data_IF_285223495486
#
_entry.id   IF_285223495486
#
_cell.length_a   1.000
_cell.length_b   1.000
_cell.length_c   1.000
_cell.angle_alpha   90.00
_cell.angle_beta   90.00
_cell.angle_gamma   90.00
#
_symmetry.space_group_name_H-M   'P 1'
#
loop_
_entity.id
_entity.type
_entity.pdbx_description
1 polymer ?
#
# COMPACT_ATOMS: atom_id res chain seq x y z
N UNK A 1 37.77 16.18 5.90
CA UNK A 1 36.98 15.44 4.90
C UNK A 1 35.93 16.44 3.86
N UNK A 2 35.24 16.82 4.50
CA UNK A 2 34.00 17.56 3.17
C UNK A 2 34.51 18.09 2.50
N UNK A 3 35.50 18.97 2.77
CA UNK A 3 36.44 19.89 1.70
C UNK A 3 37.12 19.31 0.87
N UNK A 4 37.89 18.19 0.88
CA UNK A 4 38.75 17.61 0.09
C UNK A 4 37.96 16.50 -1.07
N UNK A 5 36.15 16.32 -0.42
CA UNK A 5 35.47 15.67 -0.96
C UNK A 5 34.93 16.30 -2.32
N UNK A 6 34.95 17.70 -1.84
CA UNK A 6 34.42 18.60 -2.82
C UNK A 6 35.39 19.14 -3.63
N UNK A 7 36.91 18.84 -3.08
CA UNK A 7 37.63 19.18 -4.05
C UNK A 7 37.91 18.15 -5.14
N UNK A 8 37.25 16.93 -4.98
CA UNK A 8 37.84 15.70 -5.76
C UNK A 8 36.58 15.62 -6.77
N UNK A 9 35.24 16.20 -5.85
CA UNK A 9 33.93 16.31 -7.10
C UNK A 9 34.25 17.24 -7.89
N UNK A 10 34.95 18.55 -7.72
CA UNK A 10 35.48 19.36 -8.88
C UNK A 10 36.34 19.07 -9.63
N UNK A 11 37.10 18.33 -9.49
CA UNK A 11 38.16 17.60 -10.08
C UNK A 11 37.50 16.50 -11.26
N UNK A 12 36.33 16.18 -11.04
CA UNK A 12 35.60 14.92 -11.76
C UNK A 12 34.87 15.41 -12.51
N UNK A 13 34.76 16.73 -12.79
CA UNK A 13 34.03 17.38 -13.87
C UNK A 13 34.84 17.46 -15.30
N UNK A 14 34.04 17.55 -16.18
CA UNK A 14 34.72 17.93 -17.57
C UNK A 14 35.61 19.04 -17.69
N UNK A 15 36.44 19.05 -18.00
CA UNK A 15 37.52 20.10 -18.74
C UNK A 15 36.88 21.31 -19.28
N UNK A 16 35.83 21.59 -19.90
CA UNK A 16 35.38 22.86 -20.31
C UNK A 16 34.97 23.45 -19.07
N UNK A 17 34.11 22.64 -17.91
CA UNK A 17 33.11 23.17 -16.96
C UNK A 17 34.35 23.73 -15.51
N UNK A 18 35.66 22.37 -14.99
CA UNK A 18 36.41 22.40 -14.24
C UNK A 18 36.87 23.41 -14.85
N UNK A 19 37.81 24.28 -15.91
CA UNK A 19 38.63 25.74 -16.25
C UNK A 19 37.51 27.04 -15.35
N UNK A 20 36.05 26.81 -15.70
CA UNK A 20 35.66 27.80 -15.21
C UNK A 20 35.74 28.43 -13.54
N UNK A 21 36.44 27.24 -13.13
CA UNK A 21 36.29 27.40 -11.48
C UNK A 21 37.60 27.32 -10.94
N UNK A 22 38.50 27.35 -11.80
CA UNK A 22 40.30 27.83 -10.91
C UNK A 22 40.25 29.17 -10.19
N UNK A 23 40.93 29.08 -8.87
CA UNK A 23 41.77 27.92 -8.33
C UNK A 23 40.19 26.65 -7.92
N UNK A 24 40.18 25.76 -7.82
CA UNK A 24 39.23 24.62 -7.96
C UNK A 24 39.69 24.59 -5.96
N UNK A 25 40.81 24.86 -5.30
CA UNK A 25 40.49 24.34 -3.90
C UNK A 25 39.93 25.79 -3.07
N UNK A 26 39.93 27.16 -3.70
CA UNK A 26 39.79 27.86 -3.13
C UNK A 26 37.87 27.75 -3.45
N UNK A 27 37.59 27.51 -5.01
CA UNK A 27 36.14 27.54 -5.01
C UNK A 27 35.64 26.48 -3.76
N UNK A 28 35.83 25.27 -3.47
CA UNK A 28 35.97 23.79 -2.94
C UNK A 28 35.70 24.63 -1.16
N UNK A 29 36.52 25.36 -0.46
CA UNK A 29 36.70 26.11 0.61
C UNK A 29 35.31 27.12 0.57
N UNK A 30 35.00 28.16 -0.26
CA UNK A 30 33.74 28.82 -0.53
C UNK A 30 32.71 27.91 -0.63
N UNK A 31 32.45 27.04 -1.47
CA UNK A 31 31.43 26.02 -1.74
C UNK A 31 30.88 25.00 -0.42
N UNK A 32 31.93 25.12 0.46
CA UNK A 32 31.80 24.12 1.96
C UNK A 32 30.92 24.78 2.60
N UNK A 33 31.84 25.80 2.96
CA UNK A 33 31.13 26.97 3.97
C UNK A 33 29.87 27.06 3.93
N UNK A 34 29.09 27.15 2.40
CA UNK A 34 27.83 27.46 1.79
C UNK A 34 26.99 26.00 1.75
N UNK A 35 27.45 24.94 2.22
CA UNK A 35 26.70 23.95 2.79
C UNK A 35 26.00 23.58 3.89
N UNK A 36 24.35 23.25 3.66
CA UNK A 36 24.05 22.97 4.90
C UNK A 36 24.24 21.30 5.21
N UNK A 37 24.25 20.61 6.38
CA UNK A 37 24.50 19.20 6.57
C UNK A 37 22.53 18.92 6.31
N UNK A 38 22.71 17.60 5.94
CA UNK A 38 21.47 16.92 5.57
C UNK A 38 20.38 17.53 5.02
N UNK A 39 20.89 18.10 3.91
CA UNK A 39 19.74 18.76 2.84
C UNK A 39 20.16 18.32 1.58
N UNK A 40 19.28 17.47 0.97
CA UNK A 40 19.60 16.74 -0.47
C UNK A 40 20.66 16.29 -1.26
N UNK A 41 21.04 15.79 -1.75
CA UNK A 41 21.98 15.42 -2.69
C UNK A 41 23.15 16.07 -2.31
N UNK A 42 24.29 15.44 -2.14
CA UNK A 42 26.08 16.31 -2.05
C UNK A 42 25.90 17.28 -3.55
N UNK A 43 25.95 16.42 -4.95
CA UNK A 43 25.71 16.85 -5.98
C UNK A 43 25.04 18.34 -6.34
N UNK A 44 24.23 18.19 -5.92
CA UNK A 44 23.02 19.13 -5.91
C UNK A 44 23.17 20.05 -5.22
N UNK A 45 23.66 19.76 -3.88
CA UNK A 45 23.93 21.06 -2.88
C UNK A 45 25.10 21.78 -2.96
N UNK A 46 26.05 21.23 -3.76
CA UNK A 46 27.75 21.72 -4.14
C UNK A 46 27.37 22.65 -5.93
N UNK A 47 26.12 22.03 -6.47
CA UNK A 47 25.69 22.55 -7.80
C UNK A 47 24.67 23.81 -7.58
N UNK A 48 24.16 24.33 -6.54
CA UNK A 48 23.90 25.52 -5.91
C UNK A 48 24.44 26.36 -5.32
N UNK A 49 25.57 25.56 -4.88
CA UNK A 49 25.94 26.41 -3.52
C UNK A 49 27.57 27.06 -4.70
N UNK A 50 27.83 26.26 -5.78
CA UNK A 50 28.66 27.09 -6.74
C UNK A 50 28.07 27.66 -7.75
N UNK A 51 26.75 28.16 -8.16
CA UNK A 51 25.92 29.12 -8.41
C UNK A 51 25.99 30.20 -7.84
N UNK A 52 25.76 30.28 -6.73
CA UNK A 52 25.47 30.77 -5.51
C UNK A 52 26.31 31.95 -4.96
N UNK A 53 27.96 31.10 -5.66
CA UNK A 53 28.93 32.11 -5.07
C UNK A 53 29.47 32.47 -6.54
N UNK A 54 29.47 31.99 -7.65
CA UNK A 54 30.15 31.96 -8.83
C UNK A 54 29.42 32.42 -9.92
N UNK A 55 27.82 32.19 -10.09
CA UNK A 55 27.06 32.77 -10.87
C UNK A 55 26.95 31.33 -12.04
N UNK A 56 28.11 30.46 -11.98
CA UNK A 56 28.52 29.54 -13.27
C UNK A 56 27.40 28.14 -12.84
N UNK A 57 26.20 27.87 -13.61
CA UNK A 57 25.32 26.60 -13.35
C UNK A 57 26.05 25.70 -13.95
N UNK A 58 26.26 24.62 -12.78
CA UNK A 58 26.65 22.84 -13.59
C UNK A 58 25.73 21.93 -13.00
N UNK A 59 25.39 21.60 -14.13
CA UNK A 59 23.96 20.20 -13.78
C UNK A 59 24.54 19.49 -12.84
N UNK A 60 24.30 19.05 -11.87
CA UNK A 60 24.37 17.92 -10.99
C UNK A 60 25.22 16.64 -11.55
N UNK A 61 24.45 16.45 -12.67
CA UNK A 61 24.47 14.69 -13.47
C UNK A 61 26.60 15.70 -13.59
N UNK A 62 27.05 16.00 -14.13
CA UNK A 62 27.99 16.18 -14.33
C UNK A 62 29.15 16.38 -13.46
N UNK A 63 28.93 15.77 -12.48
CA UNK A 63 29.77 15.54 -11.25
C UNK A 63 30.16 13.78 -11.21
N UNK A 64 31.31 13.18 -11.30
CA UNK A 64 31.34 11.77 -11.72
C UNK A 64 32.15 11.52 -10.38
N UNK A 65 31.03 10.66 -9.26
CA UNK A 65 31.20 10.25 -8.16
C UNK A 65 32.51 9.14 -8.56
N UNK A 66 32.28 8.14 -9.12
CA UNK A 66 32.82 6.74 -9.70
C UNK A 66 34.39 7.13 -9.80
N UNK A 67 34.72 9.02 -9.66
CA UNK A 67 36.32 9.19 -9.83
C UNK A 67 36.74 9.48 -8.37
N UNK A 68 36.00 9.67 -7.49
CA UNK A 68 36.46 9.96 -6.12
C UNK A 68 37.31 8.83 -5.55
N UNK A 69 37.93 8.78 -4.78
CA UNK A 69 38.99 8.30 -3.70
C UNK A 69 38.02 7.28 -3.04
N UNK A 70 38.63 6.19 -2.91
CA UNK A 70 37.48 5.09 -1.97
C UNK A 70 36.90 5.61 -0.46
N UNK A 71 38.24 6.37 0.31
CA UNK A 71 37.81 6.78 1.13
C UNK A 71 37.05 8.43 1.31
N UNK A 72 36.71 9.03 0.29
CA UNK A 72 35.55 10.25 0.07
C UNK A 72 34.37 9.49 -0.41
N UNK A 73 34.38 8.28 -1.04
CA UNK A 73 32.92 7.36 -1.15
C UNK A 73 32.12 7.34 0.82
N UNK A 74 30.51 7.67 0.27
CA UNK A 74 29.83 7.23 1.48
C UNK A 74 30.49 5.27 1.68
N UNK A 75 30.49 5.62 2.72
CA UNK A 75 30.73 3.83 3.40
C UNK A 75 29.76 3.80 4.55
N UNK A 76 28.73 2.57 4.33
CA UNK A 76 27.67 2.44 5.01
C UNK A 76 28.53 1.08 6.30
N UNK A 77 28.47 0.99 7.62
CA UNK A 77 28.73 0.08 8.35
C UNK A 77 27.39 -0.06 9.27
N UNK A 78 27.29 -1.62 9.34
CA UNK A 78 26.05 -1.91 10.23
C UNK A 78 26.72 -2.52 11.38
N UNK A 79 26.18 -2.02 12.58
CA UNK A 79 26.85 -2.58 13.75
C UNK A 79 25.59 -3.51 14.32
N UNK A 80 26.43 -3.98 15.49
CA UNK A 80 25.23 -5.05 15.94
C UNK A 80 25.04 -4.65 17.04
N UNK A 81 24.38 -5.01 18.34
CA UNK A 81 24.29 -4.80 19.67
C UNK A 81 25.10 -4.34 20.67
N UNK A 82 26.18 -5.15 20.19
CA UNK A 82 27.39 -5.05 20.85
C UNK A 82 28.97 -4.03 20.72
N UNK A 83 28.33 -3.03 19.56
CA UNK A 83 28.93 -1.84 18.76
C UNK A 83 30.16 -2.82 18.32
N UNK A 84 29.65 -4.11 17.62
CA UNK A 84 30.57 -5.19 16.96
C UNK A 84 30.52 -5.00 15.30
N UNK A 85 30.80 -4.58 14.22
CA UNK A 85 30.95 -4.43 13.06
C UNK A 85 30.14 -6.17 12.21
N UNK A 86 29.01 -5.80 11.95
CA UNK A 86 28.43 -6.91 11.46
C UNK A 86 28.62 -7.25 9.70
N UNK A 87 28.96 -6.10 8.90
CA UNK A 87 29.14 -5.43 7.68
C UNK A 87 29.53 -4.26 6.92
N UNK A 88 30.18 -4.02 7.08
CA UNK A 88 30.51 -2.74 6.03
C UNK A 88 30.69 -3.00 4.66
N UNK A 89 30.10 -2.14 3.92
CA UNK A 89 30.09 -1.78 2.50
C UNK A 89 29.56 -0.45 1.72
N UNK A 90 29.67 -0.06 0.63
CA UNK A 90 29.61 1.41 -0.24
C UNK A 90 28.15 0.90 -1.04
N UNK A 91 27.68 -0.22 -1.11
CA UNK A 91 26.33 -0.57 -1.56
C UNK A 91 25.10 -0.61 -0.82
N UNK A 92 24.22 0.00 0.02
CA UNK A 92 23.26 0.16 0.46
C UNK A 92 22.06 -1.30 -0.02
N UNK A 93 22.09 -1.26 -1.22
CA UNK A 93 21.23 -2.30 -1.71
C UNK A 93 21.98 -3.67 -1.63
N UNK A 94 23.13 -4.20 -1.83
CA UNK A 94 23.97 -4.95 -1.49
C UNK A 94 24.03 -5.94 0.46
N UNK A 95 23.97 -4.61 0.89
CA UNK A 95 24.50 -4.82 2.70
C UNK A 95 22.72 -4.92 2.91
N UNK A 96 21.79 -4.28 2.70
CA UNK A 96 20.33 -4.63 2.85
C UNK A 96 20.04 -6.18 2.58
N UNK A 97 20.39 -6.92 1.28
CA UNK A 97 20.24 -7.82 0.31
C UNK A 97 20.88 -9.29 1.51
N UNK A 98 22.12 -8.42 2.01
CA UNK A 98 22.86 -9.21 2.60
C UNK A 98 22.81 -9.99 3.96
N UNK A 99 22.53 -8.73 4.68
CA UNK A 99 22.11 -9.16 6.12
C UNK A 99 20.78 -9.20 6.14
N UNK A 100 19.39 -8.89 5.12
CA UNK A 100 18.35 -8.81 5.35
C UNK A 100 18.01 -10.84 5.01
N UNK A 101 18.63 -11.10 4.40
CA UNK A 101 19.18 -12.85 4.35
C UNK A 101 19.15 -13.72 5.42
N UNK A 102 19.98 -13.32 6.29
CA UNK A 102 20.85 -13.57 7.53
C UNK A 102 19.52 -13.22 8.73
N UNK A 103 18.90 -11.99 8.25
CA UNK A 103 18.18 -12.06 9.44
C UNK A 103 16.75 -12.60 8.97
N UNK A 104 16.67 -12.86 8.17
CA UNK A 104 14.95 -13.63 7.50
C UNK A 104 15.61 -15.27 7.90
N UNK A 105 16.98 -15.79 7.85
CA UNK A 105 16.90 -17.03 7.98
C UNK A 105 17.00 -17.01 9.54
N UNK A 106 17.32 -16.14 10.42
CA UNK A 106 17.20 -15.94 12.19
C UNK A 106 16.25 -15.87 12.66
N UNK A 107 15.44 -15.45 11.80
CA UNK A 107 13.74 -15.17 11.94
C UNK A 107 13.03 -16.51 11.96
N UNK A 108 13.26 -17.31 10.77
CA UNK A 108 12.75 -18.74 10.15
C UNK A 108 12.70 -19.81 11.24
N UNK A 109 13.79 -19.72 11.82
CA UNK A 109 14.29 -20.95 12.95
C UNK A 109 13.93 -19.92 14.90
N UNK A 110 12.55 -19.44 14.52
CA UNK A 110 12.17 -18.97 15.94
C UNK A 110 12.62 -19.76 17.14
N UNK A 111 12.83 -19.07 18.28
CA UNK A 111 13.60 -20.05 19.61
C UNK A 111 12.48 -20.26 20.57
N UNK A 112 11.36 -19.64 20.22
CA UNK A 112 10.25 -19.85 21.21
C UNK A 112 8.96 -20.52 20.87
N UNK A 113 8.72 -21.74 20.87
CA UNK A 113 7.69 -22.51 20.42
C UNK A 113 6.33 -21.85 20.31
N UNK A 114 6.15 -21.24 21.54
CA UNK A 114 4.60 -20.21 21.72
C UNK A 114 4.31 -19.51 20.86
N UNK A 115 5.31 -19.09 19.51
CA UNK A 115 5.21 -18.23 18.75
C UNK A 115 4.78 -19.20 17.39
N UNK A 116 4.99 -20.39 17.28
CA UNK A 116 4.74 -21.29 16.25
C UNK A 116 3.53 -22.31 16.51
N UNK A 117 2.51 -21.78 16.66
CA UNK A 117 1.18 -22.46 16.59
C UNK A 117 0.70 -22.72 15.34
N UNK A 118 -0.16 -23.86 15.18
CA UNK A 118 -0.89 -24.06 14.13
C UNK A 118 -2.42 -24.34 14.36
N UNK A 119 -3.23 -24.49 13.00
CA UNK A 119 -4.72 -25.34 13.32
C UNK A 119 -5.13 -24.31 14.52
N UNK A 120 -5.07 -22.89 14.94
CA UNK A 120 -6.04 -22.27 15.85
C UNK A 120 -7.26 -21.78 15.43
N UNK A 121 -8.40 -22.34 15.94
CA UNK A 121 -9.33 -22.08 15.94
C UNK A 121 -10.53 -21.06 16.34
N UNK A 122 -9.73 -20.85 17.56
CA UNK A 122 -10.09 -19.89 18.47
C UNK A 122 -9.33 -18.97 19.50
N UNK A 123 -9.43 -17.75 19.87
CA UNK A 123 -8.04 -17.34 21.05
C UNK A 123 -8.03 -18.14 22.12
N UNK A 124 -6.91 -19.01 21.60
CA UNK A 124 -6.34 -19.92 22.72
C UNK A 124 -4.35 -19.70 22.81
N UNK A 125 -4.29 -18.59 22.55
CA UNK A 125 -2.22 -18.28 22.72
C UNK A 125 -2.24 -16.68 23.27
N UNK A 126 -3.01 -16.53 24.04
CA UNK A 126 -2.72 -15.29 24.95
C UNK A 126 -2.46 -14.12 24.42
N UNK A 127 -2.54 -12.69 25.00
CA UNK A 127 -2.19 -11.89 24.71
C UNK A 127 -0.99 -11.33 23.44
N UNK A 128 -1.13 -10.41 22.32
CA UNK A 128 -0.41 -10.82 21.12
C UNK A 128 0.50 -8.68 21.73
N UNK A 129 1.21 -8.73 22.16
CA UNK A 129 2.28 -7.52 22.23
C UNK A 129 2.33 -7.19 20.47
N UNK A 130 2.83 -5.83 20.76
CA UNK A 130 3.25 -5.22 19.61
C UNK A 130 4.48 -5.45 18.93
N UNK A 131 5.29 -5.58 19.57
CA UNK A 131 6.57 -6.36 19.42
C UNK A 131 7.31 -7.35 20.33
N UNK A 132 8.24 -8.22 19.65
CA UNK A 132 9.04 -9.10 20.75
C UNK A 132 10.33 -9.22 20.37
N UNK A 133 11.12 -8.36 21.34
CA UNK A 133 12.91 -9.11 21.37
C UNK A 133 13.17 -9.89 21.20
N UNK A 134 13.62 -10.29 20.15
CA UNK A 134 15.08 -11.79 19.72
C UNK A 134 16.44 -11.36 19.81
N UNK A 135 16.49 -12.22 21.24
CA UNK A 135 18.49 -12.28 20.86
C UNK A 135 18.57 -13.88 20.72
N UNK A 136 19.66 -13.18 19.36
CA UNK A 136 20.39 -14.50 18.77
C UNK A 136 21.66 -14.16 18.15
N UNK A 137 22.46 -14.97 18.08
CA UNK A 137 24.03 -14.87 17.54
C UNK A 137 24.29 -13.59 18.28
N UNK A 138 24.12 -12.97 19.04
CA UNK A 138 24.52 -11.50 19.61
C UNK A 138 24.11 -10.47 18.98
N UNK A 139 22.34 -10.56 18.28
CA UNK A 139 21.93 -9.44 17.46
C UNK A 139 20.95 -9.50 17.99
N UNK A 140 20.06 -8.09 18.80
CA UNK A 140 19.07 -7.90 19.06
C UNK A 140 17.97 -7.83 18.07
N UNK A 141 17.41 -8.58 17.86
CA UNK A 141 16.35 -8.28 16.38
C UNK A 141 15.03 -8.61 17.38
N UNK A 142 13.89 -7.42 16.20
CA UNK A 142 12.38 -7.19 17.07
C UNK A 142 11.60 -8.16 16.06
N UNK A 143 10.91 -8.90 16.36
CA UNK A 143 10.03 -9.91 15.68
C UNK A 143 8.79 -8.66 16.43
N UNK A 144 7.34 -9.14 14.98
CA UNK A 144 6.51 -8.46 15.13
C UNK A 144 5.57 -10.05 15.23
N UNK A 145 4.67 -10.14 16.35
CA UNK A 145 3.13 -11.00 16.14
C UNK A 145 2.49 -10.82 15.81
N UNK A 146 2.16 -11.89 14.35
CA UNK A 146 0.75 -12.04 13.73
C UNK A 146 0.06 -13.30 13.42
N UNK A 147 -1.20 -13.09 13.37
CA UNK A 147 -1.60 -14.90 12.82
C UNK A 147 -2.10 -14.60 10.84
N UNK A 148 -1.62 -15.86 10.31
CA UNK A 148 -1.19 -16.08 8.70
C UNK A 148 -3.09 -16.74 8.85
N UNK A 149 -3.41 -16.59 7.54
CA UNK A 149 -4.67 -17.25 7.26
C UNK A 149 -4.44 -18.49 6.43
N UNK A 150 -4.68 -19.59 7.25
CA UNK A 150 -4.75 -20.99 6.28
C UNK A 150 -5.92 -21.79 6.05
N UNK A 151 -7.45 -20.85 5.73
CA UNK A 151 -8.31 -21.64 5.28
C UNK A 151 -9.29 -21.41 6.60
N UNK A 152 -8.96 -23.04 6.52
CA UNK A 152 -9.42 -23.58 7.63
C UNK A 152 -9.23 -23.36 9.46
N UNK A 153 -8.20 -22.46 9.44
CA UNK A 153 -7.79 -21.96 10.61
C UNK A 153 -6.76 -20.93 10.74
N UNK A 154 -6.39 -20.78 11.94
CA UNK A 154 -4.96 -19.92 11.98
C UNK A 154 -3.51 -20.01 12.06
N UNK A 155 -2.33 -19.21 11.95
CA UNK A 155 -0.99 -19.90 12.55
C UNK A 155 -0.93 -18.94 13.00
N UNK A 156 -0.37 -19.25 14.64
CA UNK A 156 0.55 -17.91 15.55
C UNK A 156 2.01 -18.23 14.59
N UNK A 157 2.75 -16.65 14.50
CA UNK A 157 3.57 -16.41 13.68
C UNK A 157 4.67 -14.93 14.09
N UNK A 158 6.04 -15.02 13.96
CA UNK A 158 6.55 -13.89 14.13
C UNK A 158 7.47 -13.39 13.27
N UNK A 159 6.92 -12.26 12.78
CA UNK A 159 7.64 -11.73 11.24
C UNK A 159 8.75 -10.84 11.80
N UNK A 160 9.43 -10.28 10.63
CA UNK A 160 11.14 -9.41 10.86
C UNK A 160 10.24 -8.08 10.71
N UNK A 161 9.42 -7.97 9.72
CA UNK A 161 8.68 -6.92 8.88
C UNK A 161 7.41 -6.54 9.76
N UNK A 162 7.11 -5.22 10.82
CA UNK A 162 5.85 -4.83 11.35
C UNK A 162 4.70 -4.53 9.93
N UNK A 163 5.03 -4.19 8.90
CA UNK A 163 4.09 -3.64 7.97
C UNK A 163 3.34 -5.13 7.18
N UNK A 164 4.15 -6.30 6.83
CA UNK A 164 4.31 -7.16 6.98
C UNK A 164 3.39 -8.08 7.72
N UNK A 165 3.40 -7.60 9.10
CA UNK A 165 3.20 -8.62 10.12
C UNK A 165 1.55 -7.60 10.32
N UNK A 166 1.53 -6.74 10.42
CA UNK A 166 0.05 -6.06 10.11
C UNK A 166 -0.70 -6.31 9.31
N UNK A 167 -0.41 -6.59 7.91
CA UNK A 167 -0.57 -7.14 6.76
C UNK A 167 -1.50 -8.84 6.97
N UNK A 168 -0.66 -9.32 7.14
CA UNK A 168 -1.31 -11.04 7.36
C UNK A 168 -2.00 -10.87 8.63
N UNK A 169 -1.51 -9.91 9.42
CA UNK A 169 -2.67 -10.29 10.79
C UNK A 169 -3.77 -9.33 10.58
N UNK A 170 -4.20 -8.67 9.77
CA UNK A 170 -5.42 -8.62 9.19
C UNK A 170 -6.24 -9.72 8.64
N UNK A 171 -5.57 -10.80 7.79
CA UNK A 171 -6.21 -11.80 7.14
C UNK A 171 -6.58 -12.83 8.71
N UNK A 172 -5.67 -12.87 8.87
CA UNK A 172 -5.66 -14.09 9.91
C UNK A 172 -6.71 -13.43 11.00
N UNK A 173 -6.95 -12.26 11.47
CA UNK A 173 -8.10 -12.33 12.25
C UNK A 173 -9.25 -12.34 11.99
N UNK A 174 -9.63 -11.50 10.66
CA UNK A 174 -10.51 -12.10 9.53
C UNK A 174 -11.04 -13.51 9.72
N UNK A 175 -9.91 -14.13 9.28
CA UNK A 175 -10.23 -15.78 9.62
C UNK A 175 -11.02 -16.31 10.75
N UNK A 176 -9.94 -15.63 11.52
CA UNK A 176 -10.21 -16.21 13.26
C UNK A 176 -11.99 -15.69 13.24
N UNK A 177 -12.47 -14.39 12.82
CA UNK A 177 -13.67 -13.95 13.30
C UNK A 177 -14.84 -15.26 12.34
N UNK A 178 -14.58 -15.18 11.00
CA UNK A 178 -15.11 -16.39 10.52
C UNK A 178 -15.10 -17.66 10.94
N UNK A 179 -14.23 -17.93 11.23
CA UNK A 179 -14.33 -19.09 12.55
C UNK A 179 -15.11 -19.55 13.37
N UNK A 180 -15.45 -18.16 14.27
CA UNK A 180 -16.02 -17.72 15.76
C UNK A 180 -17.26 -17.66 15.42
N UNK A 181 -17.97 -17.02 14.18
CA UNK A 181 -19.26 -17.35 14.19
C UNK A 181 -19.65 -17.49 12.35
N UNK A 182 -19.58 -18.87 12.27
CA UNK A 182 -19.61 -19.42 10.97
C UNK A 182 -20.97 -19.69 10.56
N UNK A 183 -21.85 -19.62 11.24
CA UNK A 183 -23.82 -19.91 11.26
C UNK A 183 -24.09 -18.46 10.62
N UNK A 184 -23.72 -17.37 11.40
CA UNK A 184 -24.70 -16.02 11.43
C UNK A 184 -24.14 -15.67 10.07
N UNK A 185 -22.51 -15.76 9.85
CA UNK A 185 -22.47 -15.44 8.40
C UNK A 185 -22.78 -16.13 6.99
N UNK A 186 -22.70 -17.66 7.26
CA UNK A 186 -23.19 -18.16 6.27
C UNK A 186 -24.64 -17.91 6.13
N UNK A 187 -25.53 -17.87 6.97
CA UNK A 187 -26.95 -17.26 7.01
C UNK A 187 -27.03 -15.97 6.11
N UNK A 188 -26.07 -14.93 6.64
CA UNK A 188 -26.24 -13.45 5.74
C UNK A 188 -25.88 -13.56 4.35
N UNK A 189 -24.80 -14.77 4.16
CA UNK A 189 -24.47 -14.89 2.34
C UNK A 189 -25.45 -15.53 1.65
N UNK A 190 -25.86 -16.65 2.31
CA UNK A 190 -26.92 -17.43 1.65
C UNK A 190 -27.90 -16.92 1.72
N UNK A 191 -28.82 -15.93 2.20
CA UNK A 191 -29.55 -14.98 2.06
C UNK A 191 -29.66 -13.62 0.69
N UNK A 192 -28.16 -13.07 0.27
CA UNK A 192 -27.74 -12.03 -0.80
C UNK A 192 -28.68 -12.55 -1.73
N UNK A 193 -29.09 -11.16 -2.33
CA UNK A 193 -29.76 -11.04 -4.07
C UNK A 193 -28.75 -11.71 -4.88
N UNK A 194 -29.66 -12.29 -5.66
CA UNK A 194 -28.89 -12.42 -7.02
C UNK A 194 -27.35 -13.60 -6.83
N UNK A 195 -27.15 -13.63 -5.49
CA UNK A 195 -26.10 -14.72 -5.27
C UNK A 195 -25.52 -15.60 -6.40
N UNK A 196 -27.24 -16.22 -6.56
CA UNK A 196 -26.46 -17.58 -7.71
C UNK A 196 -26.20 -17.08 -9.08
N UNK A 197 -26.69 -15.82 -9.39
CA UNK A 197 -26.17 -15.63 -10.60
C UNK A 197 -24.80 -15.34 -10.29
N UNK A 198 -24.29 -14.31 -9.55
CA UNK A 198 -23.16 -14.32 -9.48
C UNK A 198 -22.26 -15.20 -9.37
N UNK A 199 -22.34 -16.30 -8.50
CA UNK A 199 -22.02 -17.66 -8.44
C UNK A 199 -21.51 -18.02 -9.60
N UNK A 200 -22.72 -18.19 -11.27
CA UNK A 200 -22.41 -18.89 -11.79
C UNK A 200 -21.55 -17.85 -12.97
N UNK A 201 -21.49 -16.45 -12.52
CA UNK A 201 -20.68 -15.67 -13.77
C UNK A 201 -18.98 -15.90 -13.11
N UNK A 202 -18.85 -15.75 -12.10
CA UNK A 202 -17.46 -16.24 -11.10
C UNK A 202 -16.99 -16.83 -11.33
N UNK A 203 -17.39 -18.20 -12.23
CA UNK A 203 -16.90 -19.34 -12.65
C UNK A 203 -16.25 -18.72 -13.94
N UNK A 204 -16.38 -17.64 -14.49
CA UNK A 204 -15.93 -17.17 -15.59
C UNK A 204 -14.84 -16.43 -15.23
N UNK A 205 -14.71 -16.14 -14.16
CA UNK A 205 -13.36 -15.43 -13.90
C UNK A 205 -12.46 -15.21 -14.54
N UNK A 206 -11.06 -15.03 -14.82
CA UNK A 206 -9.42 -15.01 -15.44
C UNK A 206 -8.69 -16.59 -14.23
N UNK A 207 -8.94 -16.40 -13.05
CA UNK A 207 -9.01 -17.18 -12.40
C UNK A 207 -10.16 -17.50 -11.46
N UNK A 208 -10.79 -19.10 -11.70
CA UNK A 208 -11.57 -19.34 -10.71
C UNK A 208 -12.06 -19.03 -9.47
N UNK A 209 -12.44 -18.89 -8.66
CA UNK A 209 -12.65 -19.10 -7.12
C UNK A 209 -13.77 -19.42 -6.41
N UNK A 210 -13.92 -19.50 -5.25
CA UNK A 210 -15.09 -19.80 -4.38
C UNK A 210 -15.73 -18.66 -3.89
N UNK A 211 -16.68 -18.19 -5.12
CA UNK A 211 -17.24 -16.55 -4.40
C UNK A 211 -17.70 -16.31 -3.33
N UNK A 212 -18.81 -17.91 -2.80
CA UNK A 212 -19.08 -17.20 -1.62
C UNK A 212 -18.51 -17.59 -0.25
N UNK A 213 -17.40 -18.33 -0.18
CA UNK A 213 -16.20 -17.64 0.88
C UNK A 213 -15.50 -16.57 1.10
N UNK A 214 -15.02 -15.69 -0.37
CA UNK A 214 -14.76 -14.31 -0.42
C UNK A 214 -15.53 -14.19 0.12
N UNK A 215 -17.17 -13.92 -0.59
CA UNK A 215 -18.27 -12.97 -0.28
C UNK A 215 -18.78 -12.98 1.83
N UNK A 216 -18.30 -14.20 2.25
CA UNK A 216 -18.36 -14.49 3.56
C UNK A 216 -16.87 -13.45 4.43
N UNK A 217 -16.08 -13.72 3.60
CA UNK A 217 -14.41 -13.15 4.11
C UNK A 217 -14.75 -11.08 4.32
N UNK A 218 -15.59 -10.87 3.21
CA UNK A 218 -15.70 -9.73 2.86
C UNK A 218 -17.26 -9.05 3.51
N UNK A 219 -17.91 -9.74 3.86
CA UNK A 219 -18.67 -9.93 4.93
C UNK A 219 -18.55 -9.43 6.66
N UNK A 220 -17.51 -10.74 6.94
CA UNK A 220 -16.76 -10.33 8.36
C UNK A 220 -15.39 -9.15 8.20
N UNK A 221 -14.57 -8.97 7.00
CA UNK A 221 -14.10 -7.35 7.10
C UNK A 221 -14.72 -6.48 7.11
N UNK A 222 -15.91 -6.61 6.69
CA UNK A 222 -17.13 -4.92 6.94
C UNK A 222 -17.71 -5.19 8.38
N UNK A 223 -17.95 -5.89 8.82
CA UNK A 223 -18.63 -6.15 10.23
C UNK A 223 -17.62 -6.45 11.54
N UNK A 224 -16.22 -6.48 11.61
CA UNK A 224 -15.34 -7.19 12.31
C UNK A 224 -14.32 -6.26 12.78
N UNK A 225 -13.83 -5.94 11.23
CA UNK A 225 -12.32 -4.61 10.96
C UNK A 225 -12.69 -3.31 10.34
N UNK A 226 -13.82 -3.02 10.45
CA UNK A 226 -13.94 -1.74 10.31
C UNK A 226 -13.49 -0.28 11.20
N UNK A 227 -13.33 -1.07 12.61
CA UNK A 227 -12.66 0.22 13.52
C UNK A 227 -11.49 -0.14 13.71
N UNK A 228 -10.63 0.90 13.80
CA UNK A 228 -8.88 0.41 14.61
C UNK A 228 -9.19 1.23 15.96
N UNK A 229 -8.04 0.80 16.87
CA UNK A 229 -7.37 -0.92 16.54
C UNK A 229 -8.11 -1.86 16.44
N UNK A 230 -6.97 -2.86 16.37
CA UNK A 230 -7.99 -4.36 16.07
C UNK A 230 -7.42 -4.93 17.47
N UNK A 231 -7.95 -5.95 17.77
CA UNK A 231 -8.24 -7.02 19.13
C UNK A 231 -6.68 -7.68 18.94
N UNK A 232 -5.63 -7.41 19.77
CA UNK A 232 -4.90 -7.99 20.24
C UNK A 232 -4.90 -8.77 21.57
N UNK A 233 -5.88 -8.86 22.55
CA UNK A 233 -6.32 -9.76 23.32
C UNK A 233 -7.66 -10.77 23.51
N UNK A 234 -7.65 -11.43 24.15
CA UNK A 234 -8.98 -12.41 23.93
C UNK A 234 -10.42 -11.43 24.51
N UNK A 235 -10.28 -10.80 25.47
CA UNK A 235 -11.20 -10.00 26.04
C UNK A 235 -11.71 -9.11 24.51
N UNK A 236 -10.19 -8.23 24.53
CA UNK A 236 -10.91 -7.53 23.18
C UNK A 236 -11.84 -8.04 22.06
N UNK A 237 -10.91 -9.40 21.61
CA UNK A 237 -11.29 -10.03 20.53
C UNK A 237 -12.83 -10.65 21.38
N UNK A 238 -13.17 -10.55 22.23
CA UNK A 238 -14.55 -11.33 22.58
C UNK A 238 -15.45 -9.68 22.31
N UNK A 239 -15.42 -8.93 22.90
CA UNK A 239 -15.72 -7.69 22.49
C UNK A 239 -15.97 -7.50 21.34
N UNK A 240 -14.82 -7.57 20.19
CA UNK A 240 -15.42 -7.06 18.96
C UNK A 240 -16.26 -8.21 18.05
N UNK A 241 -16.28 -9.24 18.42
CA UNK A 241 -17.15 -10.45 18.34
C UNK A 241 -18.93 -10.03 18.70
N UNK A 242 -18.73 -9.67 19.76
CA UNK A 242 -20.18 -8.58 20.66
C UNK A 242 -20.94 -7.72 19.78
N UNK A 243 -19.74 -6.95 19.59
CA UNK A 243 -20.27 -5.61 18.55
C UNK A 243 -20.49 -5.64 17.24
N UNK A 244 -19.69 -6.68 16.72
CA UNK A 244 -19.60 -7.39 15.47
C UNK A 244 -20.70 -7.93 14.97
N UNK A 245 -21.30 -8.54 15.72
CA UNK A 245 -22.67 -9.86 15.44
C UNK A 245 -23.69 -8.93 14.88
N UNK A 246 -23.87 -7.68 15.31
CA UNK A 246 -25.25 -6.98 15.16
C UNK A 246 -25.19 -6.72 13.35
N UNK A 247 -23.80 -6.22 13.56
CA UNK A 247 -23.48 -5.53 12.52
C UNK A 247 -23.62 -6.62 10.73
N UNK A 248 -23.73 -7.59 11.40
CA UNK A 248 -23.13 -8.47 9.67
C UNK A 248 -24.28 -8.70 9.12
N UNK A 249 -25.51 -7.95 9.25
CA UNK A 249 -27.12 -8.19 8.01
C UNK A 249 -26.55 -6.56 7.70
N UNK A 250 -26.31 -5.53 8.48
CA UNK A 250 -25.88 -4.41 7.41
C UNK A 250 -24.87 -4.13 6.54
N UNK A 251 -23.62 -4.66 6.51
CA UNK A 251 -22.12 -5.38 6.31
C UNK A 251 -22.55 -6.19 4.86
N UNK A 252 -23.84 -7.29 5.10
CA UNK A 252 -24.28 -8.18 4.00
C UNK A 252 -24.93 -7.31 3.30
N UNK A 253 -25.72 -6.20 3.68
CA UNK A 253 -26.43 -5.34 2.82
C UNK A 253 -25.69 -4.18 1.80
N UNK A 254 -24.59 -3.46 2.63
CA UNK A 254 -23.38 -3.03 1.78
C UNK A 254 -23.27 -3.60 1.11
N UNK A 255 -22.24 -4.92 1.15
CA UNK A 255 -21.90 -5.76 0.12
C UNK A 255 -22.61 -5.87 -1.15
N UNK A 256 -24.16 -6.47 -0.66
CA UNK A 256 -25.09 -6.68 -1.70
C UNK A 256 -24.83 -5.53 -2.73
N UNK A 257 -25.66 -4.73 -2.55
CA UNK A 257 -25.42 -2.95 -3.00
C UNK A 257 -24.02 -2.83 -3.69
N UNK A 258 -22.84 -3.37 -3.59
CA UNK A 258 -21.52 -3.32 -4.26
C UNK A 258 -21.13 -4.24 -5.26
N UNK A 259 -22.07 -5.68 -4.79
CA UNK A 259 -21.68 -6.52 -5.86
C UNK A 259 -22.27 -6.51 -6.94
N UNK A 260 -23.75 -5.98 -6.91
CA UNK A 260 -24.41 -5.94 -7.26
C UNK A 260 -23.63 -5.22 -9.25
N UNK A 261 -23.38 -3.84 -9.08
CA UNK A 261 -23.11 -3.12 -10.21
C UNK A 261 -21.43 -3.98 -10.47
N UNK A 262 -20.74 -4.61 -10.03
CA UNK A 262 -19.66 -4.95 -10.24
C UNK A 262 -19.64 -5.93 -11.41
N UNK A 263 -20.93 -6.78 -11.14
CA UNK A 263 -20.89 -8.44 -11.51
C UNK A 263 -21.73 -8.13 -13.43
N UNK A 264 -22.51 -7.12 -12.72
CA UNK A 264 -23.26 -6.46 -14.06
C UNK A 264 -22.13 -5.67 -15.25
N UNK A 265 -21.09 -5.29 -14.65
CA UNK A 265 -20.04 -4.95 -15.29
C UNK A 265 -18.99 -5.74 -15.73
N UNK A 266 -18.98 -6.81 -15.24
CA UNK A 266 -18.30 -7.71 -15.38
C UNK A 266 -18.76 -8.50 -16.32
N UNK A 267 -20.19 -8.99 -16.26
CA UNK A 267 -20.88 -9.36 -17.41
C UNK A 267 -20.67 -8.37 -19.17
N UNK A 268 -21.06 -7.20 -18.93
CA UNK A 268 -20.14 -6.59 -19.80
C UNK A 268 -19.21 -6.51 -20.56
N UNK A 269 -18.07 -6.84 -19.86
CA UNK A 269 -16.91 -7.16 -20.35
C UNK A 269 -16.45 -8.42 -20.89
N UNK A 270 -16.97 -9.48 -20.48
CA UNK A 270 -17.30 -10.76 -21.56
C UNK A 270 -18.27 -10.43 -22.56
N UNK A 271 -19.27 -9.76 -22.65
CA UNK A 271 -19.67 -9.04 -24.03
C UNK A 271 -18.43 -8.55 -25.07
N UNK A 272 -18.19 -7.78 -24.51
CA UNK A 272 -17.17 -7.16 -25.23
C UNK A 272 -16.22 -7.77 -25.58
N UNK A 273 -15.64 -8.62 -25.26
CA UNK A 273 -14.54 -9.52 -25.14
C UNK A 273 -15.15 -10.47 -26.21
N UNK A 274 -16.06 -11.22 -26.01
CA UNK A 274 -16.70 -11.70 -27.42
C UNK A 274 -16.42 -11.16 -28.66
N UNK A 275 -17.08 -9.72 -28.82
CA UNK A 275 -17.21 -9.32 -30.09
C UNK A 275 -15.84 -8.43 -30.47
N UNK A 276 -15.02 -8.47 -29.95
CA UNK A 276 -13.93 -8.19 -29.58
C UNK A 276 -12.36 -9.33 -29.95
N UNK A 277 -12.96 -11.02 -30.57
CA UNK A 277 -12.14 -11.79 -31.03
C UNK A 277 -12.13 -11.40 -32.50
N UNK A 278 -10.97 -11.15 -32.54
CA UNK A 278 -9.84 -10.80 -33.68
C UNK A 278 -8.72 -10.40 -33.61
N UNK A 279 -7.59 -11.54 -34.69
CA UNK A 279 -5.85 -11.25 -34.79
C UNK A 279 -5.42 -9.77 -33.97
N UNK A 280 -6.63 -8.51 -35.14
CA UNK A 280 -5.57 -7.27 -35.20
C UNK A 280 -5.90 -6.60 -33.73
N UNK A 281 -6.56 -7.14 -32.95
CA UNK A 281 -6.94 -7.03 -32.07
C UNK A 281 -5.84 -7.36 -30.02
N UNK A 282 -4.84 -8.27 -31.01
CA UNK A 282 -4.31 -9.79 -29.94
C UNK A 282 -3.77 -8.72 -28.79
N UNK A 283 -2.86 -7.21 -29.07
CA UNK A 283 -2.23 -6.52 -28.29
C UNK A 283 -3.29 -6.03 -26.98
N UNK A 284 -3.97 -5.49 -27.66
CA UNK A 284 -5.07 -5.03 -26.64
C UNK A 284 -5.94 -5.48 -25.93
N UNK A 285 -6.04 -7.33 -25.99
CA UNK A 285 -6.84 -8.28 -25.43
C UNK A 285 -5.52 -8.48 -24.60
N UNK A 286 -4.79 -8.85 -25.05
CA UNK A 286 -3.73 -9.29 -23.88
C UNK A 286 -3.86 -8.76 -22.61
N UNK A 287 -3.51 -7.31 -22.85
CA UNK A 287 -3.13 -6.23 -21.79
C UNK A 287 -4.29 -5.99 -20.91
N UNK A 288 -5.77 -6.24 -21.66
CA UNK A 288 -7.15 -6.30 -20.83
C UNK A 288 -6.94 -7.37 -20.05
N UNK A 289 -6.46 -8.30 -20.30
CA UNK A 289 -6.61 -9.86 -19.80
C UNK A 289 -5.80 -10.05 -18.78
N UNK A 290 -4.49 -9.22 -18.66
CA UNK A 290 -3.53 -9.15 -17.63
C UNK A 290 -4.23 -8.00 -17.07
N UNK A 291 -4.83 -7.31 -16.85
CA UNK A 291 -5.83 -6.13 -16.02
C UNK A 291 -6.71 -7.28 -14.59
N UNK A 292 -7.59 -7.74 -16.09
CA UNK A 292 -8.40 -8.59 -15.56
C UNK A 292 -8.37 -9.81 -14.92
N UNK A 293 -7.13 -10.34 -15.00
CA UNK A 293 -6.10 -11.38 -13.79
C UNK A 293 -5.82 -10.74 -12.80
N UNK A 294 -5.29 -9.47 -12.69
CA UNK A 294 -4.73 -8.63 -11.83
C UNK A 294 -5.99 -8.26 -10.92
N UNK A 295 -7.05 -7.67 -11.33
CA UNK A 295 -8.51 -6.79 -10.91
C UNK A 295 -9.03 -8.08 -10.44
N UNK A 296 -9.16 -8.94 -10.78
CA UNK A 296 -9.78 -10.42 -9.79
C UNK A 296 -9.23 -11.14 -9.84
N UNK A 297 -8.19 -11.39 -8.85
CA UNK A 297 -7.36 -12.08 -8.88
C UNK A 297 -8.04 -13.10 -7.59
N UNK A 298 -8.11 -14.08 -7.27
CA UNK A 298 -8.61 -15.01 -6.19
C UNK A 298 -8.38 -14.12 -4.55
N UNK A 299 -9.06 -13.97 -3.68
CA UNK A 299 -8.94 -12.94 -2.95
C UNK A 299 -9.41 -11.75 -3.42
N UNK A 300 -9.76 -11.27 -4.14
CA UNK A 300 -9.69 -9.64 -4.57
C UNK A 300 -10.52 -8.70 -4.19
N UNK A 301 -11.94 -9.48 -3.27
CA UNK A 301 -12.75 -8.69 -2.17
C UNK A 301 -12.39 -8.75 -1.18
N UNK A 302 -11.56 -9.50 -0.65
CA UNK A 302 -10.80 -9.62 0.86
C UNK A 302 -9.78 -8.42 0.62
N UNK A 303 -8.92 -8.73 -0.57
CA UNK A 303 -7.57 -7.76 -0.22
C UNK A 303 -7.61 -6.36 -0.95
N UNK A 304 -8.35 -6.35 -1.44
CA UNK A 304 -8.93 -4.47 -2.19
C UNK A 304 -9.27 -3.82 -1.13
N UNK A 305 -8.75 -2.84 -0.70
CA UNK A 305 -9.77 -1.91 0.56
C UNK A 305 -10.43 -1.56 -0.35
N UNK A 306 -11.93 -1.53 1.22
CA UNK A 306 -13.32 -1.19 0.77
C UNK A 306 -13.46 0.06 -0.05
N UNK A 307 -12.75 1.31 0.31
CA UNK A 307 -12.75 2.59 -0.32
C UNK A 307 -12.85 2.70 -1.64
N UNK A 308 -11.49 1.30 -2.26
CA UNK A 308 -11.01 1.46 -3.76
C UNK A 308 -12.19 0.29 -4.72
N UNK A 309 -12.68 -0.90 -3.66
CA UNK A 309 -13.72 -1.80 -4.10
C UNK A 309 -14.51 -1.55 -4.76
N UNK A 310 -15.24 -0.41 -4.45
CA UNK A 310 -16.56 0.20 -4.30
C UNK A 310 -16.33 0.94 -5.84
N UNK A 311 -14.76 1.05 -6.32
CA UNK A 311 -14.59 1.60 -7.83
C UNK A 311 -14.48 0.41 -8.90
N UNK A 312 -14.22 -0.91 -8.32
CA UNK A 312 -13.75 -1.86 -9.53
C UNK A 312 -15.26 -1.93 -10.58
N UNK A 313 -16.25 -1.37 -10.49
CA UNK A 313 -17.56 -1.27 -11.58
C UNK A 313 -17.23 -0.30 -12.52
N UNK A 314 -16.70 1.22 -12.26
CA UNK A 314 -15.78 1.76 -13.17
C UNK A 314 -14.64 1.84 -13.66
N UNK A 315 -13.73 0.56 -13.30
CA UNK A 315 -12.76 0.33 -13.96
C UNK A 315 -13.27 -0.84 -14.92
N UNK A 316 -14.08 -1.76 -15.18
CA UNK A 316 -14.91 -2.69 -15.70
C UNK A 316 -15.35 -1.71 -16.61
N UNK A 317 -16.05 -0.91 -16.02
CA UNK A 317 -16.89 -0.26 -17.66
C UNK A 317 -15.78 0.84 -18.40
N UNK A 318 -15.15 0.85 -18.14
CA UNK A 318 -13.64 1.48 -19.01
C UNK A 318 -12.87 0.39 -19.75
N UNK A 319 -12.63 -0.77 -19.19
CA UNK A 319 -12.68 -1.58 -20.48
C UNK A 319 -13.50 -1.76 -20.91
N UNK A 320 -14.57 -2.17 -20.78
CA UNK A 320 -16.43 -1.88 -21.71
C UNK A 320 -15.69 -1.42 -23.08
N UNK A 321 -15.77 0.12 -22.11
CA UNK A 321 -15.45 1.00 -23.18
C UNK A 321 -14.15 1.26 -24.28
N UNK A 322 -13.35 0.58 -23.62
CA UNK A 322 -11.50 0.57 -23.74
C UNK A 322 -12.21 -0.58 -25.81
N UNK A 323 -12.54 -1.47 -25.55
CA UNK A 323 -13.17 -3.04 -26.10
C UNK A 323 -14.02 -2.37 -26.98
N UNK A 324 -15.27 -1.92 -26.58
CA UNK A 324 -16.18 -1.27 -28.11
C UNK A 324 -15.85 -0.35 -28.74
N UNK A 325 -14.66 0.88 -28.48
CA UNK A 325 -14.11 1.07 -29.11
C UNK A 325 -12.84 0.40 -30.10
N UNK A 326 -12.40 -0.35 -29.88
CA UNK A 326 -11.86 -1.27 -30.62
C UNK A 326 -12.73 -1.71 -31.83
N UNK A 327 -13.97 -2.26 -31.79
CA UNK A 327 -14.62 -2.38 -33.27
C UNK A 327 -15.38 -1.53 -33.40
N UNK A 328 -15.41 -0.03 -33.10
CA UNK A 328 -15.57 1.04 -33.43
C UNK A 328 -14.62 2.05 -34.40
N UNK A 329 -13.67 1.20 -34.81
CA UNK A 329 -12.41 1.78 -35.42
C UNK A 329 -11.33 2.81 -34.82
N UNK A 330 -11.46 2.47 -33.60
CA UNK A 330 -10.72 3.73 -32.37
C UNK A 330 -9.57 2.57 -32.42
N UNK A 331 -9.07 1.69 -32.61
CA UNK A 331 -7.90 0.69 -32.94
C UNK A 331 -6.16 1.37 -32.74
N UNK A 332 -6.53 2.60 -33.59
CA UNK A 332 -5.00 3.35 -33.99
C UNK A 332 -4.85 4.07 -32.62
N UNK A 333 -5.83 4.57 -32.29
CA UNK A 333 -5.65 5.30 -31.37
C UNK A 333 -5.64 4.92 -29.73
N UNK A 334 -6.09 3.33 -29.58
CA UNK A 334 -5.58 2.78 -28.61
C UNK A 334 -3.90 2.24 -28.43
N UNK A 335 -3.68 1.96 -30.11
CA UNK A 335 -2.50 1.68 -30.00
C UNK A 335 -1.10 2.26 -29.62
N UNK A 336 -1.92 3.83 -29.90
CA UNK A 336 -1.11 5.11 -29.78
C UNK A 336 -1.06 5.26 -28.21
N UNK A 337 -1.98 4.75 -27.34
CA UNK A 337 -1.53 5.32 -26.02
C UNK A 337 -1.15 4.14 -24.93
N UNK A 338 -0.80 3.28 -25.77
CA UNK A 338 -0.58 1.97 -24.58
C UNK A 338 0.76 2.00 -24.10
N UNK A 339 2.10 2.43 -25.32
CA UNK A 339 3.41 3.08 -24.97
C UNK A 339 3.32 3.60 -23.70
N UNK A 340 2.25 4.19 -23.40
CA UNK A 340 2.64 5.10 -21.86
C UNK A 340 2.59 4.57 -20.74
N UNK A 341 1.82 3.53 -21.17
CA UNK A 341 0.86 2.45 -19.94
C UNK A 341 1.48 1.43 -19.34
N UNK A 342 2.54 0.69 -20.33
CA UNK A 342 2.96 -0.54 -20.53
C UNK A 342 4.45 -0.34 -19.68
N UNK A 343 5.31 0.51 -19.77
CA UNK A 343 6.50 0.58 -19.08
C UNK A 343 5.52 1.25 -17.22
N UNK A 344 5.10 2.03 -16.52
CA UNK A 344 4.68 1.94 -15.41
C UNK A 344 3.79 0.76 -14.88
N UNK A 345 3.33 -0.27 -16.19
CA UNK A 345 2.78 -1.53 -15.06
C UNK A 345 3.95 -2.85 -14.84
N UNK A 346 4.83 -2.77 -15.79
CA UNK A 346 5.87 -3.83 -16.09
C UNK A 346 7.00 -2.93 -14.88
N UNK A 347 6.93 -2.29 -14.32
CA UNK A 347 7.31 -1.84 -13.57
C UNK A 347 7.14 -2.51 -11.86
N UNK A 348 5.99 -2.22 -11.97
CA UNK A 348 4.85 -2.66 -11.01
C UNK A 348 4.70 -4.05 -10.44
N UNK A 349 4.57 -5.28 -11.95
CA UNK A 349 5.05 -6.18 -11.91
C UNK A 349 6.18 -6.49 -11.43
N UNK A 350 7.05 -6.37 -12.12
CA UNK A 350 9.37 -6.58 -11.49
C UNK A 350 8.58 -5.96 -9.82
N UNK A 351 8.67 -5.19 -9.64
CA UNK A 351 8.30 -4.51 -8.09
C UNK A 351 7.81 -5.48 -7.52
N UNK A 352 6.50 -5.93 -7.67
CA UNK A 352 5.72 -7.01 -7.34
C UNK A 352 6.39 -8.29 -6.93
N UNK A 353 6.77 -9.30 -7.86
CA UNK A 353 7.46 -10.64 -7.86
C UNK A 353 8.67 -10.10 -7.00
N UNK A 354 9.72 -9.29 -7.14
CA UNK A 354 10.95 -8.98 -6.35
C UNK A 354 10.23 -8.98 -4.33
N UNK A 355 9.19 -8.38 -4.02
CA UNK A 355 8.50 -8.54 -3.02
C UNK A 355 8.27 -10.04 -2.51
N UNK A 356 7.06 -10.44 -3.09
CA UNK A 356 6.89 -12.06 -3.64
C UNK A 356 7.40 -13.09 -3.10
N UNK A 357 9.23 -12.71 -3.86
CA UNK A 357 10.29 -13.55 -3.90
C UNK A 357 11.15 -13.37 -2.46
N UNK A 358 10.71 -12.47 -1.48
CA UNK A 358 11.13 -11.93 -0.17
C UNK A 358 10.20 -12.27 0.82
N UNK A 359 8.95 -12.27 0.69
CA UNK A 359 8.20 -12.54 1.80
C UNK A 359 7.80 -11.48 2.06
N UNK A 360 7.49 -9.93 1.61
CA UNK A 360 7.36 -8.89 1.85
C UNK A 360 6.33 -8.22 1.19
N UNK A 361 5.38 -7.21 2.21
CA UNK A 361 4.63 -6.44 1.32
C UNK A 361 4.89 -5.00 1.81
N UNK A 362 4.66 -4.39 0.81
CA UNK A 362 4.72 -2.61 0.47
C UNK A 362 3.07 -2.20 0.18
N UNK A 363 2.90 -1.16 0.99
CA UNK A 363 1.16 -0.97 0.95
C UNK A 363 1.55 0.45 -0.10
N UNK A 364 2.57 1.16 -0.34
CA UNK A 364 2.58 1.69 -1.20
C UNK A 364 2.44 1.24 -2.96
N UNK A 365 2.81 0.60 -2.56
CA UNK A 365 2.99 -0.64 -3.80
C UNK A 365 1.76 -1.18 -4.60
N UNK A 366 0.75 -1.29 -3.08
CA UNK A 366 -0.76 -1.65 -3.56
C UNK A 366 -1.57 -0.53 -3.92
N UNK A 367 -0.98 0.87 -3.57
CA UNK A 367 -1.42 2.16 -3.92
C UNK A 367 -1.35 2.35 -5.02
N UNK A 368 -0.30 2.13 -5.62
CA UNK A 368 0.16 2.73 -6.93
C UNK A 368 -0.41 1.58 -8.25
N UNK A 369 -0.09 0.35 -7.17
CA UNK A 369 -1.59 -0.65 -8.56
C UNK A 369 -3.10 0.37 -9.11
N UNK A 370 -3.94 0.28 -7.97
CA UNK A 370 -5.25 1.06 -8.27
C UNK A 370 -4.70 2.10 -8.75
N UNK A 371 -3.64 3.16 -8.54
CA UNK A 371 -3.13 4.68 -9.41
C UNK A 371 -3.39 4.32 -10.83
N UNK A 372 -3.19 3.16 -11.22
CA UNK A 372 -2.53 2.39 -12.71
C UNK A 372 -4.32 2.38 -13.18
N UNK A 373 -4.90 1.48 -12.51
CA UNK A 373 -6.45 1.97 -13.21
C UNK A 373 -6.71 2.96 -13.02
N UNK A 374 -6.86 3.91 -12.04
CA UNK A 374 -7.30 5.46 -12.57
C UNK A 374 -6.98 6.15 -13.75
N UNK A 375 -5.50 5.89 -14.24
CA UNK A 375 -4.96 6.50 -15.44
C UNK A 375 -5.46 5.19 -16.68
N UNK A 376 -5.87 4.23 -16.78
CA UNK A 376 -6.52 3.42 -17.65
C UNK A 376 -7.78 4.09 -17.74
N UNK A 377 -8.72 4.66 -16.99
CA UNK A 377 -9.92 5.18 -16.63
C UNK A 377 -9.42 6.59 -17.51
N UNK A 378 -8.85 7.38 -17.01
CA UNK A 378 -8.28 8.35 -17.60
C UNK A 378 -8.29 8.48 -19.64
N UNK A 379 -6.87 7.24 -19.42
CA UNK A 379 -6.51 7.23 -20.92
C UNK A 379 -7.89 6.66 -21.96
N UNK A 380 -8.32 5.64 -21.71
CA UNK A 380 -9.19 4.73 -22.64
C UNK A 380 -10.85 5.41 -22.20
N UNK A 381 -11.36 6.02 -21.15
CA UNK A 381 -12.25 6.04 -20.78
C UNK A 381 -12.79 7.38 -20.01
N UNK A 382 -12.41 8.56 -20.91
CA UNK A 382 -12.18 10.05 -19.88
C UNK A 382 -14.28 10.17 -19.89
N UNK A 383 -14.79 10.07 -19.82
CA UNK A 383 -15.64 9.94 -19.96
C UNK A 383 -16.86 9.48 -18.67
N UNK A 384 -15.94 8.98 -17.66
CA UNK A 384 -16.36 7.76 -16.78
C UNK A 384 -15.73 8.94 -15.39
N UNK A 385 -15.03 9.63 -16.00
CA UNK A 385 -14.24 10.42 -14.67
C UNK A 385 -13.38 9.49 -13.62
N UNK A 386 -12.14 10.38 -12.57
CA UNK A 386 -11.35 9.23 -12.11
C UNK A 386 -12.10 9.75 -10.72
N UNK A 387 -11.88 8.95 -9.65
CA UNK A 387 -11.87 8.78 -8.29
C UNK A 387 -11.04 10.15 -7.43
N UNK A 388 -9.70 10.17 -8.36
CA UNK A 388 -8.96 10.77 -7.49
C UNK A 388 -7.69 11.36 -8.85
N UNK A 389 -7.42 12.55 -8.54
CA UNK A 389 -6.36 13.29 -9.53
C UNK A 389 -5.62 12.87 -9.60
N UNK A 390 -5.45 11.69 -11.13
CA UNK A 390 -3.78 11.09 -11.83
C UNK A 390 -3.60 12.16 -13.02
N UNK A 391 -2.86 12.84 -13.15
CA UNK A 391 -1.94 13.34 -14.18
C UNK A 391 -1.26 12.71 -15.30
N UNK A 392 -1.23 12.77 -16.38
CA UNK A 392 -0.36 12.35 -17.25
C UNK A 392 1.14 12.71 -17.25
N UNK A 393 0.79 14.29 -16.55
CA UNK A 393 2.32 14.78 -16.18
C UNK A 393 3.29 14.56 -14.97
N UNK A 394 3.73 13.30 -15.28
CA UNK A 394 4.47 11.91 -14.48
C UNK A 394 4.85 12.36 -13.00
N UNK A 395 4.33 13.59 -12.71
CA UNK A 395 4.85 13.89 -11.09
C UNK A 395 4.08 12.91 -9.96
N UNK A 396 3.37 12.78 -10.37
CA UNK A 396 2.15 12.05 -9.27
C UNK A 396 2.22 10.99 -8.78
N UNK A 397 2.44 9.88 -10.29
CA UNK A 397 2.46 8.01 -10.85
C UNK A 397 4.71 7.86 -10.44
N UNK A 398 4.95 8.59 -10.73
CA UNK A 398 6.52 9.12 -10.43
C UNK A 398 6.92 9.48 -9.05
N UNK A 399 6.13 9.78 -8.24
CA UNK A 399 7.12 10.37 -7.31
C UNK A 399 6.68 9.67 -6.16
N UNK A 400 5.92 8.29 -6.20
CA UNK A 400 5.50 7.71 -5.73
C UNK A 400 6.19 6.47 -6.00
N UNK A 401 7.01 6.14 -7.28
CA UNK A 401 7.83 5.01 -7.79
C UNK A 401 9.75 6.04 -6.66
N UNK A 402 9.80 7.50 -7.07
CA UNK A 402 11.14 7.89 -6.40
C UNK A 402 11.08 7.67 -4.61
N UNK A 403 10.18 7.81 -3.80
CA UNK A 403 9.70 7.76 -2.58
C UNK A 403 10.39 6.24 -2.22
N UNK A 404 10.05 5.20 -2.74
CA UNK A 404 10.16 3.90 -2.84
C UNK A 404 11.35 3.32 -2.85
N UNK A 405 12.71 4.61 -2.94
CA UNK A 405 14.14 4.14 -2.69
C UNK A 405 15.11 4.79 -1.91
N UNK A 406 14.33 5.13 -0.96
CA UNK A 406 14.81 5.77 0.46
C UNK A 406 14.23 5.74 1.86
N UNK A 407 14.54 5.70 2.82
CA UNK A 407 14.17 5.28 4.30
C UNK A 407 13.75 6.90 4.41
N UNK A 408 12.40 7.27 3.60
CA UNK A 408 11.94 8.39 4.74
C UNK A 408 10.69 8.83 3.66
N UNK A 409 9.29 8.34 4.23
CA UNK A 409 7.97 8.50 3.86
C UNK A 409 6.94 8.47 4.28
N UNK A 410 7.13 7.71 5.41
CA UNK A 410 5.98 6.98 6.09
C UNK A 410 4.95 7.85 7.16
N UNK A 411 5.67 9.17 6.93
CA UNK A 411 4.48 10.41 7.78
C UNK A 411 3.97 11.25 6.90
N UNK A 412 4.01 11.34 5.47
CA UNK A 412 3.76 12.05 4.05
C UNK A 412 1.97 11.42 3.76
N UNK A 413 2.42 9.70 3.22
CA UNK A 413 1.53 9.27 2.53
C UNK A 413 0.33 8.81 3.61
N UNK A 414 0.39 8.88 4.62
CA UNK A 414 -0.67 8.68 6.42
C UNK A 414 -1.11 9.97 6.16
N UNK A 415 -0.60 11.28 5.96
CA UNK A 415 -1.13 12.52 6.48
C UNK A 415 -2.07 13.09 5.05
N UNK A 416 -1.31 12.23 3.86
CA UNK A 416 -2.60 12.55 2.29
C UNK A 416 -3.87 11.99 2.65
N UNK A 417 -3.45 10.02 3.03
CA UNK A 417 -4.51 9.79 3.62
C UNK A 417 -5.62 9.79 4.95
N UNK A 418 -4.98 10.50 5.42
CA UNK A 418 -5.94 11.28 6.71
C UNK A 418 -6.74 12.45 6.10
N UNK A 419 -6.13 12.97 5.33
CA UNK A 419 -7.07 14.26 4.74
C UNK A 419 -7.66 13.85 3.64
N UNK A 420 -7.71 12.81 2.92
CA UNK A 420 -8.69 12.28 1.81
C UNK A 420 -9.84 11.68 3.01
N UNK A 421 -9.30 10.93 4.11
CA UNK A 421 -10.67 10.37 4.73
C UNK A 421 -11.80 11.52 5.53
N UNK A 422 -10.75 12.59 6.06
CA UNK A 422 -11.42 13.65 6.51
C UNK A 422 -12.02 14.43 5.57
N UNK A 423 -11.65 14.50 4.30
CA UNK A 423 -12.65 14.96 3.38
C UNK A 423 -13.85 14.84 2.64
N UNK A 424 -13.95 13.28 3.14
CA UNK A 424 -14.64 12.15 2.55
C UNK A 424 -15.93 12.27 3.76
N UNK A 425 -15.14 12.49 5.06
CA UNK A 425 -16.37 12.44 6.26
C UNK A 425 -17.15 13.84 6.34
N UNK A 426 -16.42 14.89 5.63
CA UNK A 426 -16.92 16.30 5.76
C UNK A 426 -18.07 16.20 4.44
N UNK A 427 -18.78 14.79 3.83
CA UNK A 427 -19.82 15.13 2.98
C UNK A 427 -21.11 14.04 3.62
N UNK A 428 -20.75 13.98 4.61
CA UNK A 428 -21.85 13.27 5.42
C UNK A 428 -23.04 14.23 6.09
N UNK A 429 -24.07 14.00 6.03
CA UNK A 429 -25.47 15.17 6.48
C UNK A 429 -25.13 15.76 7.50
N UNK A 430 -25.53 16.84 7.76
CA UNK A 430 -25.08 17.53 8.51
C UNK A 430 -24.81 16.93 10.35
N UNK A 431 -26.15 16.30 10.72
CA UNK A 431 -26.39 16.03 11.58
C UNK A 431 -25.58 14.58 12.10
N UNK A 432 -24.87 13.93 11.71
CA UNK A 432 -23.58 13.06 11.78
C UNK A 432 -22.70 13.89 11.69
N UNK A 433 -22.28 14.65 11.11
CA UNK A 433 -21.05 15.40 11.39
C UNK A 433 -20.48 16.23 13.10
N UNK A 434 -21.59 16.32 13.48
CA UNK A 434 -21.98 16.81 14.69
C UNK A 434 -21.27 15.85 15.77
N UNK A 435 -22.13 14.33 15.76
CA UNK A 435 -21.60 13.43 16.40
C UNK A 435 -20.08 12.77 16.71
N UNK A 436 -19.79 12.70 14.97
CA UNK A 436 -18.39 12.45 14.81
C UNK A 436 -17.49 12.96 15.28
N UNK A 437 -17.92 14.69 15.07
CA UNK A 437 -16.53 15.94 15.59
C UNK A 437 -16.74 15.78 17.11
N UNK A 438 -18.10 15.13 17.91
CA UNK A 438 -17.79 14.92 19.18
C UNK A 438 -17.21 14.22 19.74
N UNK A 439 -17.18 13.10 19.45
CA UNK A 439 -16.48 11.58 19.26
C UNK A 439 -14.86 12.10 18.96
N UNK A 440 -14.66 12.64 18.17
CA UNK A 440 -13.06 12.97 17.97
C UNK A 440 -12.30 13.78 18.61
N UNK A 441 -13.23 15.34 19.02
CA UNK A 441 -12.34 15.60 20.25
C UNK A 441 -12.54 15.01 21.43
N UNK A 442 -13.33 14.33 21.94
CA UNK A 442 -13.08 13.21 23.15
C UNK A 442 -11.83 12.65 23.12
N UNK A 443 -11.80 11.46 21.61
CA UNK A 443 -10.33 11.03 21.91
C UNK A 443 -8.83 11.94 21.79
N UNK A 444 -8.97 13.20 21.74
CA UNK A 444 -8.09 14.77 21.81
C UNK A 444 -7.72 14.73 23.13
N UNK A 445 -8.41 14.30 23.73
CA UNK A 445 -8.32 14.73 25.21
C UNK A 445 -8.80 16.30 25.36
N UNK A 446 -9.17 17.13 24.62
CA UNK A 446 -10.07 18.56 24.62
C UNK A 446 -11.10 18.44 25.13
N UNK A 447 -11.08 18.30 26.49
CA UNK A 447 -12.81 18.42 26.62
C UNK A 447 -13.32 19.80 26.91
N UNK A 448 -13.30 20.62 26.01
CA UNK A 448 -14.33 21.70 25.89
C UNK A 448 -15.58 22.41 26.39
N UNK A 449 -16.13 20.89 26.38
CA UNK A 449 -17.99 20.79 26.94
C UNK A 449 -18.45 20.49 28.33
N UNK A 450 -16.98 19.93 28.87
CA UNK A 450 -17.41 19.28 30.20
C UNK A 450 -18.30 17.64 30.20
N UNK A 451 -18.07 16.83 29.25
CA UNK A 451 -18.73 15.36 28.65
C UNK A 451 -18.11 14.77 29.80
N UNK A 452 -18.58 14.29 30.62
CA UNK A 452 -17.94 13.20 31.49
C UNK A 452 -18.02 12.01 31.31
N UNK A 453 -19.12 11.23 31.03
CA UNK A 453 -19.90 10.33 30.82
C UNK A 453 -20.12 9.88 29.71
N UNK A 454 -20.35 8.33 28.80
CA UNK A 454 -20.65 7.98 27.41
C UNK A 454 -22.43 7.65 27.67
N UNK A 455 -23.08 7.82 28.64
CA UNK A 455 -24.46 8.11 29.14
C UNK A 455 -25.35 9.46 28.56
N UNK A 456 -24.12 10.23 28.84
CA UNK A 456 -24.35 12.08 28.28
C UNK A 456 -24.37 12.28 26.69
N UNK A 457 -23.44 11.44 26.17
CA UNK A 457 -22.98 11.23 24.69
C UNK A 457 -24.25 10.40 24.09
N UNK A 458 -25.21 9.82 24.83
CA UNK A 458 -26.22 8.99 24.36
C UNK A 458 -27.37 9.74 24.30
N UNK A 459 -27.35 10.73 25.48
CA UNK A 459 -28.37 11.58 25.38
C UNK A 459 -28.35 12.75 24.60
N UNK A 460 -27.65 13.60 24.83
CA UNK A 460 -27.11 14.18 23.24
C UNK A 460 -27.44 13.48 21.46
N UNK A 461 -27.01 12.68 21.62
CA UNK A 461 -27.31 12.19 20.51
C UNK A 461 -29.25 11.66 20.07
N UNK A 462 -29.75 11.94 21.36
CA UNK A 462 -31.21 11.71 21.22
C UNK A 462 -32.31 13.14 20.98
N UNK A 463 -31.67 14.09 21.49
CA UNK A 463 -32.12 14.81 21.62
C UNK A 463 -31.79 15.84 19.84
N UNK A 464 -30.88 15.36 19.31
CA UNK A 464 -31.28 15.94 17.90
C UNK A 464 -31.58 14.71 16.71
N UNK A 465 -32.55 14.84 16.75
CA UNK A 465 -33.75 14.13 15.98
C UNK A 465 -33.01 13.02 14.88
N UNK A 466 -32.28 12.34 14.99
CA UNK A 466 -31.39 11.18 14.40
C UNK A 466 -31.68 10.37 14.74
N UNK A 467 -32.16 9.32 12.84
CA UNK A 467 -32.54 7.76 13.03
C UNK A 467 -31.46 7.18 13.85
N UNK A 468 -31.42 6.33 14.44
CA UNK A 468 -31.12 5.24 15.16
C UNK A 468 -30.07 4.36 14.31
#
# INVERSE_FOLDING_TARGET
MLEEKVTALLKSLPKPLRQQLVPLPQMARQVVHNLRFGEGSLPVAVSRAIQACSGIRIPPESFDESRLAEHLRLRVEVFGSDEEPLAAGRDLKQLQSELGKQAAATFSAAPDPRWLQDDLRTWSFGPLPETVPIHRAGLELVGYPTLLDQGNSVSLRLLDSAVQAQHEFRFGLRRLFCLTVPRELKQQVDHLPHLNSWVLVSKTLPQPCSLRDHLLEMVAERAFLSLTPWPRSQPEFGLAVATGKPLLATAAAEVARAMLPLFEAYTQVRRAWERTNHPQYQSTRQDVHDQLTQLLAPGFLARIPWAWLIHLPRYLRAIVRRLEKLSSGGGSRDTQQLPGLLPLWNRWKERQQQLQTRGLFDPELETYRLMLEEYRVLVFAQELGTAISVSQKRRHITLIVNLTSGAQSQSAASRELEKVQQRQLLRLPGDLKVCLQCLLLCREGRNRFGIVDVDQLFKLCLDFDVPV
#
